data_IF_391919878254
#
_entry.id   IF_391919878254
#
_cell.length_a   1.000
_cell.length_b   1.000
_cell.length_c   1.000
_cell.angle_alpha   90.00
_cell.angle_beta   90.00
_cell.angle_gamma   90.00
#
_symmetry.space_group_name_H-M   'P 1'
#
loop_
_entity.id
_entity.type
_entity.pdbx_description
1 polymer ?
#
# COMPACT_ATOMS: atom_id res chain seq x y z
N UNK A 1 13.84 2.99 0.57
CA UNK A 1 12.54 3.47 1.74
C UNK A 1 11.27 2.79 1.83
N UNK A 2 10.33 2.51 2.84
CA UNK A 2 9.23 1.72 3.18
C UNK A 2 8.50 2.09 4.24
N UNK A 3 7.42 2.23 4.06
CA UNK A 3 6.26 3.14 5.66
C UNK A 3 5.91 1.68 5.56
N UNK A 4 5.60 1.61 7.34
CA UNK A 4 5.57 0.32 8.06
C UNK A 4 4.09 0.26 7.13
N UNK A 5 3.07 0.68 7.12
CA UNK A 5 1.15 0.46 6.50
C UNK A 5 1.44 -0.17 5.13
N UNK A 6 2.32 -0.24 4.82
CA UNK A 6 2.07 -0.84 3.31
C UNK A 6 2.44 -2.36 3.46
N UNK A 7 1.76 -2.79 2.17
CA UNK A 7 1.58 -3.83 2.27
C UNK A 7 1.85 -4.80 0.95
N UNK A 8 3.13 -5.30 0.79
CA UNK A 8 3.99 -5.96 0.28
C UNK A 8 3.42 -7.42 -0.17
N UNK A 9 2.99 -7.46 -1.16
CA UNK A 9 2.30 -9.18 -1.73
C UNK A 9 3.51 -10.05 -2.38
N UNK A 10 4.21 -9.12 -3.42
CA UNK A 10 5.32 -9.87 -4.25
C UNK A 10 6.63 -9.88 -3.55
N UNK A 11 6.80 -11.25 -3.60
CA UNK A 11 8.47 -11.55 -2.43
C UNK A 11 9.89 -10.95 -3.86
N UNK A 12 9.20 -11.00 -4.81
CA UNK A 12 10.16 -10.62 -6.00
C UNK A 12 10.84 -9.13 -6.20
N UNK A 13 9.72 -7.87 -5.44
CA UNK A 13 9.74 -6.37 -5.47
C UNK A 13 10.79 -6.13 -5.44
N UNK A 14 11.56 -6.51 -4.29
CA UNK A 14 12.93 -5.61 -4.31
C UNK A 14 14.16 -6.05 -5.79
N UNK A 15 14.33 -7.30 -6.42
CA UNK A 15 14.46 -8.13 -7.37
C UNK A 15 14.00 -6.73 -8.32
N UNK A 16 12.88 -7.20 -8.62
CA UNK A 16 12.24 -6.48 -9.70
C UNK A 16 12.37 -4.80 -10.25
N UNK A 17 12.48 -4.35 -8.80
CA UNK A 17 13.06 -2.57 -9.16
C UNK A 17 14.47 -2.21 -9.23
N UNK A 18 15.57 -3.27 -8.75
CA UNK A 18 16.71 -3.45 -9.20
C UNK A 18 17.01 -3.41 -10.37
N UNK A 19 16.04 -4.63 -11.03
CA UNK A 19 16.47 -4.80 -12.26
C UNK A 19 16.20 -3.41 -13.74
N UNK A 20 15.16 -2.82 -12.71
CA UNK A 20 14.91 -1.64 -13.58
C UNK A 20 15.82 -0.38 -13.94
N UNK A 21 16.95 -0.58 -13.16
CA UNK A 21 18.04 0.04 -13.51
C UNK A 21 18.37 1.46 -13.43
N UNK A 22 17.19 2.10 -12.02
CA UNK A 22 16.91 3.57 -12.31
C UNK A 22 17.19 3.78 -10.59
N UNK A 23 17.58 5.41 -10.83
CA UNK A 23 17.92 6.07 -8.94
C UNK A 23 16.99 6.01 -8.38
N UNK A 24 15.79 6.47 -8.90
CA UNK A 24 14.37 6.23 -8.16
C UNK A 24 13.27 5.56 -8.76
N UNK A 25 12.94 4.44 -8.15
CA UNK A 25 12.01 3.12 -8.76
C UNK A 25 11.37 3.04 -7.38
N UNK A 26 9.80 3.49 -7.75
CA UNK A 26 8.66 2.77 -6.98
C UNK A 26 7.64 1.51 -7.23
N UNK A 27 7.04 0.85 -6.77
CA UNK A 27 6.77 -0.60 -7.04
C UNK A 27 5.21 0.26 -6.77
N UNK A 28 4.32 0.33 -7.96
CA UNK A 28 2.94 0.79 -7.95
C UNK A 28 2.13 -0.24 -6.76
N UNK A 29 1.69 0.69 -5.67
CA UNK A 29 0.75 -0.08 -4.93
C UNK A 29 -0.90 0.12 -4.84
N UNK A 30 -1.49 -0.71 -5.10
CA UNK A 30 -2.75 -0.55 -5.02
C UNK A 30 -3.72 -0.39 -3.65
N UNK A 31 -4.43 0.85 -3.69
CA UNK A 31 -5.83 0.74 -3.11
C UNK A 31 -7.09 0.68 -3.42
N UNK A 32 -7.97 0.55 -2.44
CA UNK A 32 -9.40 0.50 -2.30
C UNK A 32 -10.04 1.40 -3.36
N UNK A 33 -9.28 2.64 -3.03
CA UNK A 33 -9.62 4.13 -3.99
C UNK A 33 -8.81 4.34 -5.11
N UNK A 34 -8.90 5.42 -6.01
CA UNK A 34 -8.11 5.88 -6.53
C UNK A 34 -7.12 6.17 -6.59
N UNK A 35 -6.68 6.46 -5.11
CA UNK A 35 -5.44 6.53 -4.37
C UNK A 35 -4.34 5.20 -4.74
N UNK A 36 -3.09 6.31 -4.61
CA UNK A 36 -2.02 5.32 -5.10
C UNK A 36 -0.71 6.00 -4.77
N UNK A 37 0.23 5.53 -4.83
CA UNK A 37 1.79 6.15 -4.15
C UNK A 37 2.68 6.64 -4.99
N UNK A 38 1.75 7.38 -6.05
CA UNK A 38 2.59 8.06 -7.44
C UNK A 38 1.27 9.11 -7.73
N UNK A 39 2.33 10.02 -8.41
CA UNK A 39 0.98 11.35 -9.10
C UNK A 39 1.79 11.28 -10.35
N UNK A 40 1.05 11.73 -11.41
CA UNK A 40 1.14 11.51 -12.48
C UNK A 40 1.11 13.34 -13.48
N UNK A 41 1.39 13.80 -12.16
CA UNK A 41 1.25 15.41 -12.33
C UNK A 41 1.50 16.43 -11.39
N UNK A 42 2.23 17.35 -11.36
CA UNK A 42 2.54 18.68 -9.85
C UNK A 42 1.56 19.64 -10.80
N UNK A 43 1.12 20.54 -9.64
CA UNK A 43 1.50 22.30 -10.27
C UNK A 43 2.86 22.97 -9.82
N UNK A 44 2.89 24.07 -10.17
CA UNK A 44 3.98 24.74 -9.93
C UNK A 44 4.14 25.14 -8.72
N UNK A 45 3.60 25.20 -7.83
CA UNK A 45 3.33 25.34 -6.36
C UNK A 45 3.94 23.73 -5.68
N UNK A 46 3.73 22.56 -6.27
CA UNK A 46 4.29 21.46 -5.88
C UNK A 46 2.87 20.45 -5.59
N UNK A 47 1.80 20.89 -5.79
CA UNK A 47 0.98 19.99 -5.32
C UNK A 47 0.07 19.01 -6.54
N UNK A 48 -0.69 18.71 -6.35
CA UNK A 48 -0.87 17.04 -6.53
C UNK A 48 -1.44 17.95 -7.90
N UNK A 49 -1.64 17.64 -9.59
CA UNK A 49 -2.49 17.67 -10.18
C UNK A 49 -2.92 16.38 -11.13
N UNK A 50 -4.02 16.00 -11.07
CA UNK A 50 -4.48 15.19 -11.74
C UNK A 50 -4.18 15.15 -13.66
N UNK A 51 -4.05 13.96 -14.02
CA UNK A 51 -3.72 13.92 -15.83
C UNK A 51 -4.21 12.68 -16.30
N UNK A 52 -4.63 13.08 -17.50
CA UNK A 52 -4.95 11.91 -18.09
C UNK A 52 -4.47 10.42 -17.92
N UNK A 53 -3.28 10.51 -18.00
CA UNK A 53 -2.08 9.28 -17.68
C UNK A 53 -2.32 8.56 -16.55
N UNK A 54 -3.07 8.98 -15.57
CA UNK A 54 -3.44 8.32 -14.29
C UNK A 54 -4.19 6.66 -14.45
N UNK A 55 -4.99 7.10 -14.70
CA UNK A 55 -6.37 6.34 -14.74
C UNK A 55 -5.84 4.98 -15.50
N UNK A 56 -5.00 5.01 -16.83
CA UNK A 56 -4.31 4.29 -17.74
C UNK A 56 -3.17 2.86 -17.03
N UNK A 57 -2.43 4.10 -16.41
CA UNK A 57 -1.49 3.35 -15.18
C UNK A 57 -1.87 2.69 -14.32
N UNK A 58 -2.79 3.29 -13.22
CA UNK A 58 -3.65 3.12 -12.05
C UNK A 58 -4.14 1.57 -12.39
N UNK A 59 -4.83 1.33 -13.37
CA UNK A 59 -5.68 0.48 -13.67
C UNK A 59 -4.53 -0.63 -14.35
N UNK A 60 -3.50 -0.68 -14.69
CA UNK A 60 -2.39 -1.62 -15.40
C UNK A 60 -2.92 -1.53 -17.07
N UNK A 61 -3.78 -0.53 -17.76
CA UNK A 61 -4.49 -0.47 -18.70
C UNK A 61 -2.84 -0.18 -19.75
N UNK A 62 -2.53 0.35 -19.58
CA UNK A 62 -0.90 0.67 -19.62
C UNK A 62 0.47 -0.28 -18.67
N UNK A 63 1.11 -1.30 -18.81
CA UNK A 63 2.00 -1.97 -18.16
C UNK A 63 3.31 -0.99 -18.19
N UNK A 64 4.23 -0.64 -17.45
CA UNK A 64 5.20 -0.50 -17.80
C UNK A 64 6.07 0.16 -16.53
N UNK A 65 7.02 0.93 -17.07
CA UNK A 65 7.36 1.62 -15.86
C UNK A 65 7.56 3.52 -16.15
N UNK A 66 6.72 4.30 -15.49
CA UNK A 66 6.48 5.61 -16.48
C UNK A 66 7.60 7.18 -14.90
N UNK A 67 7.94 7.53 -16.01
CA UNK A 67 8.51 9.06 -15.76
C UNK A 67 7.20 9.54 -14.88
N UNK A 68 7.81 9.94 -13.77
CA UNK A 68 6.59 11.07 -12.94
C UNK A 68 6.72 11.56 -12.13
N UNK A 69 6.10 12.77 -11.55
CA UNK A 69 6.95 13.82 -11.03
C UNK A 69 6.68 13.35 -9.82
N UNK A 70 6.62 12.54 -8.74
CA UNK A 70 6.26 12.29 -7.68
C UNK A 70 6.08 10.85 -6.91
N UNK A 71 7.02 9.92 -6.57
CA UNK A 71 6.29 8.73 -5.73
C UNK A 71 6.77 8.93 -4.08
N UNK A 72 5.95 8.09 -3.36
CA UNK A 72 6.22 7.76 -2.01
C UNK A 72 5.91 6.42 -1.68
N UNK A 73 6.14 6.38 -0.01
CA UNK A 73 5.29 5.25 0.94
C UNK A 73 6.24 4.25 0.72
N UNK A 74 6.63 3.74 -0.45
CA UNK A 74 7.60 2.49 -0.83
C UNK A 74 8.09 2.98 -2.17
N UNK A 75 9.56 2.86 -2.01
CA UNK A 75 10.74 2.96 -3.34
C UNK A 75 11.83 2.71 -3.03
N UNK A 76 12.72 2.27 -3.96
CA UNK A 76 13.98 1.97 -3.89
C UNK A 76 15.17 2.82 -4.98
N UNK A 77 15.82 3.93 -3.60
CA UNK A 77 17.23 4.26 -4.28
C UNK A 77 18.33 3.42 -4.55
N UNK A 78 18.86 3.79 -5.77
CA UNK A 78 19.96 2.79 -6.03
C UNK A 78 20.96 4.17 -5.97
N UNK A 79 21.66 3.88 -4.24
CA UNK A 79 23.04 4.92 -3.79
C UNK A 79 24.28 4.60 -4.50
N UNK A 80 24.34 3.59 -5.41
CA UNK A 80 25.72 3.22 -6.51
C UNK A 80 25.84 4.63 -7.35
N UNK A 81 24.54 5.11 -7.45
CA UNK A 81 24.52 6.20 -8.51
C UNK A 81 24.72 7.65 -7.87
N UNK A 82 25.84 8.50 -8.62
CA UNK A 82 26.49 9.93 -8.48
C UNK A 82 25.39 10.56 -7.60
N UNK A 83 23.96 11.06 -8.85
CA UNK A 83 23.38 11.55 -8.79
C UNK A 83 22.15 11.52 -7.50
N UNK A 84 22.42 9.90 -6.64
CA UNK A 84 21.66 10.10 -5.33
C UNK A 84 22.22 10.87 -4.45
N UNK A 85 23.55 11.03 -4.49
CA UNK A 85 23.57 11.96 -3.30
C UNK A 85 23.72 13.46 -2.63
N UNK A 86 22.96 13.93 -3.89
CA UNK A 86 22.52 14.94 -3.85
C UNK A 86 21.07 14.54 -3.86
N UNK A 87 20.47 13.74 -3.36
CA UNK A 87 19.12 13.73 -2.85
C UNK A 87 18.22 13.86 -1.02
N UNK A 88 18.27 14.61 -0.59
CA UNK A 88 18.03 14.68 0.27
C UNK A 88 16.69 14.98 1.12
N UNK A 89 15.64 14.31 1.71
CA UNK A 89 14.68 14.45 2.48
C UNK A 89 14.88 15.26 3.65
N UNK A 90 16.35 15.37 4.49
CA UNK A 90 16.15 16.61 5.06
C UNK A 90 17.64 17.13 5.65
N UNK A 91 17.62 18.57 5.63
CA UNK A 91 17.05 19.28 5.70
C UNK A 91 16.48 19.91 4.26
N UNK A 92 15.17 20.52 4.36
CA UNK A 92 14.54 20.92 2.84
C UNK A 92 15.88 21.93 2.29
N UNK A 93 15.87 21.32 0.58
CA UNK A 93 16.66 22.53 -0.19
C UNK A 93 16.73 23.97 -0.02
N UNK A 94 18.08 24.81 -0.34
CA UNK A 94 17.80 26.47 0.57
C UNK A 94 16.95 27.05 -0.09
N UNK A 95 16.54 26.67 -1.48
CA UNK A 95 15.42 27.69 -2.08
C UNK A 95 14.21 26.54 -2.45
N UNK A 96 13.70 25.78 -1.18
CA UNK A 96 12.71 25.16 -1.07
C UNK A 96 11.67 26.19 -0.47
N UNK A 97 10.45 26.37 -1.22
CA UNK A 97 9.35 27.22 -0.99
C UNK A 97 8.03 27.09 -0.91
N UNK A 98 7.55 25.47 -0.52
CA UNK A 98 6.70 25.34 -1.08
C UNK A 98 6.31 24.75 0.57
N UNK A 99 4.77 24.22 0.75
CA UNK A 99 4.18 23.68 2.04
C UNK A 99 5.34 22.74 2.34
N UNK A 100 5.13 22.67 3.57
CA UNK A 100 6.71 21.06 4.52
C UNK A 100 5.52 20.41 5.17
N UNK A 101 6.25 19.50 3.46
CA UNK A 101 5.47 17.72 3.27
C UNK A 101 6.61 17.03 2.64
N UNK A 102 7.06 15.71 3.74
CA UNK A 102 7.68 14.69 3.26
C UNK A 102 8.06 14.72 1.90
N UNK A 103 6.77 13.67 1.22
CA UNK A 103 6.98 13.86 0.06
C UNK A 103 6.93 15.16 -1.40
N UNK A 104 6.78 16.16 -0.71
CA UNK A 104 6.91 17.33 -1.82
C UNK A 104 8.27 17.94 -1.45
N UNK A 105 8.97 17.64 -0.10
CA UNK A 105 10.30 18.15 -0.30
C UNK A 105 11.48 16.53 -0.91
N UNK A 106 10.97 15.89 -0.54
CA UNK A 106 11.71 14.51 -1.90
C UNK A 106 11.49 15.01 -3.01
N UNK A 107 10.24 15.24 -3.62
CA UNK A 107 10.38 15.44 -5.01
C UNK A 107 11.08 17.02 -5.67
N UNK A 108 10.96 17.47 -4.91
CA UNK A 108 11.89 18.44 -5.08
C UNK A 108 13.53 18.74 -5.02
N UNK A 109 13.84 17.85 -4.07
CA UNK A 109 15.43 16.99 -4.10
C UNK A 109 15.32 16.72 -5.05
N UNK A 110 14.91 15.53 -5.76
CA UNK A 110 15.11 15.07 -6.68
C UNK A 110 14.62 15.59 -7.99
N UNK A 111 14.26 16.57 -8.35
CA UNK A 111 13.84 17.76 -9.44
C UNK A 111 15.09 18.80 -9.51
N UNK A 112 15.73 19.51 -8.26
CA UNK A 112 16.91 19.80 -8.11
C UNK A 112 18.06 19.11 -8.35
N UNK A 113 18.05 18.16 -7.68
CA UNK A 113 19.60 17.01 -8.51
C UNK A 113 19.09 16.57 -9.96
N UNK A 114 18.00 16.90 -10.68
CA UNK A 114 17.81 16.50 -12.13
C UNK A 114 17.83 14.99 -11.99
N UNK A 115 17.04 14.33 -10.80
CA UNK A 115 16.67 12.89 -10.74
C UNK A 115 14.85 12.70 -11.29
N UNK A 116 15.01 11.78 -12.36
CA UNK A 116 13.94 11.66 -12.49
C UNK A 116 13.20 10.01 -11.24
N UNK A 117 12.13 10.44 -11.35
CA UNK A 117 11.71 9.24 -10.04
C UNK A 117 10.53 8.27 -11.08
N UNK A 118 10.42 7.37 -10.87
CA UNK A 118 10.00 6.26 -11.56
C UNK A 118 8.75 5.26 -10.85
N UNK A 119 7.64 5.14 -11.83
CA UNK A 119 6.22 4.50 -10.96
C UNK A 119 6.71 3.07 -11.53
N UNK A 120 6.68 1.89 -11.23
CA UNK A 120 6.19 0.43 -11.97
C UNK A 120 5.26 -0.21 -11.84
N UNK A 121 4.48 -0.58 -12.77
CA UNK A 121 3.20 -1.36 -12.62
C UNK A 121 3.05 -2.67 -13.26
N UNK A 122 4.38 -2.92 -13.87
CA UNK A 122 4.41 -4.77 -14.13
C UNK A 122 4.05 -5.89 -13.26
N UNK A 123 3.99 -5.49 -12.21
CA UNK A 123 4.17 -6.83 -11.75
C UNK A 123 2.73 -6.18 -10.19
N UNK A 124 1.90 -6.99 -9.67
CA UNK A 124 0.96 -6.82 -8.96
C UNK A 124 2.19 -6.77 -7.49
N UNK A 125 2.52 -5.41 -7.16
CA UNK A 125 3.60 -5.39 -5.84
C UNK A 125 3.05 -5.79 -4.43
N UNK A 126 1.89 -4.84 -4.07
CA UNK A 126 1.75 -5.04 -2.93
C UNK A 126 0.33 -3.44 -2.90
N UNK A 127 -0.11 -3.40 -1.59
CA UNK A 127 -1.18 -2.38 -1.06
C UNK A 127 -0.71 -1.34 0.06
N UNK A 128 -1.68 -0.29 -0.33
CA UNK A 128 -1.25 0.76 0.94
C UNK A 128 -2.88 0.69 1.24
N UNK A 129 -3.17 1.51 2.65
CA UNK A 129 -3.70 2.05 2.78
C UNK A 129 -4.51 3.94 2.30
N UNK A 130 -5.65 3.72 2.22
CA UNK A 130 -6.36 5.16 1.60
C UNK A 130 -5.71 6.37 3.11
N UNK A 131 -5.42 7.00 2.95
CA UNK A 131 -4.91 8.16 4.01
C UNK A 131 -6.52 8.84 5.18
N UNK A 132 -6.31 9.05 5.64
CA UNK A 132 -7.14 9.09 6.81
C UNK A 132 -7.31 11.03 6.79
N UNK A 133 -8.31 11.48 7.59
CA UNK A 133 -8.69 12.84 7.81
C UNK A 133 -7.34 13.41 9.01
N UNK A 134 -7.04 14.46 8.76
CA UNK A 134 -6.13 15.14 9.47
C UNK A 134 -6.53 15.14 11.10
N UNK A 135 -7.92 14.47 11.31
CA UNK A 135 -8.34 14.49 12.76
C UNK A 135 -9.00 13.45 13.16
N UNK A 136 -8.29 12.57 12.22
CA UNK A 136 -8.60 11.01 12.86
C UNK A 136 -7.63 10.51 13.80
N UNK A 137 -8.19 9.22 14.50
CA UNK A 137 -7.31 8.89 15.65
C UNK A 137 -6.23 7.90 15.45
N UNK A 138 -5.54 7.53 16.50
CA UNK A 138 -4.38 5.88 15.52
C UNK A 138 -5.73 4.46 16.01
N UNK A 139 -6.78 4.78 16.15
CA UNK A 139 -7.87 3.62 16.25
C UNK A 139 -8.67 3.69 15.27
N UNK A 140 -8.80 4.71 14.71
CA UNK A 140 -9.08 5.06 12.71
C UNK A 140 -8.36 4.10 12.13
N UNK A 141 -6.81 4.62 12.56
CA UNK A 141 -5.64 3.92 11.63
C UNK A 141 -5.35 2.36 11.67
N UNK A 142 -5.43 2.07 12.99
CA UNK A 142 -5.86 0.50 12.97
C UNK A 142 -6.98 0.16 12.27
N UNK A 143 -7.97 0.40 12.52
CA UNK A 143 -9.51 -0.27 11.65
C UNK A 143 -8.95 0.49 10.43
N UNK A 144 -8.50 1.26 9.37
CA UNK A 144 -8.49 1.63 8.26
C UNK A 144 -7.35 0.48 7.69
N UNK A 145 -5.94 -0.18 8.71
CA UNK A 145 -4.82 -0.66 7.77
C UNK A 145 -5.55 -2.38 7.89
N UNK A 146 -6.31 -2.42 9.18
CA UNK A 146 -7.02 -4.16 9.03
C UNK A 146 -7.91 -4.04 7.61
N UNK A 147 -8.43 -2.89 7.65
CA UNK A 147 -9.64 -2.82 6.15
C UNK A 147 -8.94 -3.20 4.81
N UNK A 148 -7.35 -2.94 5.52
CA UNK A 148 -6.85 -2.99 3.55
C UNK A 148 -6.57 -3.93 3.62
N UNK A 149 -5.74 -4.69 5.14
CA UNK A 149 -5.70 -6.45 4.85
C UNK A 149 -6.33 -7.28 4.76
N UNK A 150 -7.19 -7.02 4.99
CA UNK A 150 -9.00 -7.72 4.69
C UNK A 150 -9.20 -8.22 3.31
N UNK A 151 -9.15 -6.49 2.55
CA UNK A 151 -9.67 -6.52 1.18
C UNK A 151 -8.54 -7.26 0.21
N UNK A 152 -6.94 -7.45 0.77
CA UNK A 152 -6.48 -8.26 -0.16
C UNK A 152 -6.61 -9.78 0.02
N UNK A 153 -6.74 -9.80 1.05
CA UNK A 153 -7.51 -11.29 1.45
C UNK A 153 -8.77 -11.37 0.38
N UNK A 154 -9.22 -10.82 -0.03
CA UNK A 154 -11.03 -10.87 -0.98
C UNK A 154 -10.11 -11.45 -2.18
N UNK A 155 -9.26 -11.03 -2.89
CA UNK A 155 -9.24 -11.56 -4.48
C UNK A 155 -7.60 -12.09 -4.56
N UNK A 156 -6.35 -11.91 -3.54
CA UNK A 156 -5.70 -13.14 -3.43
C UNK A 156 -5.56 -13.68 -1.89
N UNK A 157 -4.27 -14.16 -1.74
CA UNK A 157 -4.03 -14.91 -0.42
C UNK A 157 -3.89 -14.15 0.56
N UNK A 158 -4.37 -14.21 1.84
CA UNK A 158 -4.34 -13.53 3.21
C UNK A 158 -2.87 -12.95 2.93
N UNK A 159 -2.66 -11.73 3.55
CA UNK A 159 -1.32 -11.15 4.18
C UNK A 159 -0.54 -11.40 5.55
N UNK A 160 -0.06 -12.37 5.62
CA UNK A 160 0.53 -13.06 6.49
C UNK A 160 1.64 -12.33 6.98
N UNK A 161 2.54 -11.96 8.28
CA UNK A 161 3.38 -11.27 8.88
C UNK A 161 4.75 -12.10 8.66
N UNK A 162 5.70 -11.12 9.02
CA UNK A 162 6.89 -11.46 8.95
C UNK A 162 6.59 -12.43 10.12
N UNK A 163 8.28 -13.88 9.79
CA UNK A 163 8.36 -14.59 10.71
C UNK A 163 9.07 -13.87 11.94
N UNK A 164 9.67 -12.77 11.70
CA UNK A 164 10.57 -11.84 12.19
C UNK A 164 9.30 -10.76 13.24
N UNK A 165 8.41 -10.73 12.92
CA UNK A 165 7.41 -9.45 13.82
C UNK A 165 7.10 -10.79 15.02
N UNK A 166 6.91 -9.94 16.39
CA UNK A 166 6.06 -10.51 17.63
C UNK A 166 4.44 -9.85 17.44
N UNK A 167 3.97 -10.72 17.38
CA UNK A 167 2.11 -10.08 17.27
C UNK A 167 1.72 -10.00 18.39
N UNK A 168 1.01 -9.53 19.36
CA UNK A 168 0.12 -9.74 20.83
C UNK A 168 -0.86 -10.34 20.22
N UNK A 169 -1.59 -11.63 21.28
CA UNK A 169 -2.14 -12.32 21.12
C UNK A 169 -3.80 -11.93 21.22
N UNK A 170 -4.26 -12.41 19.80
CA UNK A 170 -5.88 -11.51 19.46
C UNK A 170 -6.50 -12.09 20.81
N UNK A 171 -7.74 -11.28 21.47
CA UNK A 171 -8.41 -11.48 21.97
C UNK A 171 -9.80 -11.41 21.43
N UNK A 172 -10.10 -12.58 21.32
CA UNK A 172 -11.71 -12.79 19.75
C UNK A 172 -12.86 -12.37 21.40
N UNK A 173 -14.24 -11.89 21.27
CA UNK A 173 -14.92 -11.16 21.35
C UNK A 173 -16.94 -11.51 20.98
N UNK A 174 -17.82 -11.11 21.31
CA UNK A 174 -18.84 -11.67 20.59
C UNK A 174 -19.63 -10.16 20.20
N UNK A 175 -18.82 -9.07 19.90
CA UNK A 175 -19.31 -8.20 19.92
C UNK A 175 -20.42 -7.53 20.99
N UNK A 176 -20.78 -8.04 22.07
CA UNK A 176 -21.79 -7.69 22.68
C UNK A 176 -23.13 -8.99 22.36
N UNK A 177 -23.00 -9.55 21.45
CA UNK A 177 -24.36 -10.26 20.86
C UNK A 177 -24.16 -12.10 22.13
N UNK A 178 -25.06 -12.70 22.33
CA UNK A 178 -25.21 -14.37 22.70
C UNK A 178 -23.92 -15.28 21.81
N UNK A 179 -24.28 -14.57 20.68
CA UNK A 179 -23.84 -16.04 19.80
C UNK A 179 -23.88 -15.33 18.49
N UNK A 180 -22.22 -15.61 17.61
CA UNK A 180 -22.13 -15.19 16.39
C UNK A 180 -22.09 -16.51 15.60
N UNK A 181 -22.45 -16.77 14.55
CA UNK A 181 -22.63 -17.80 13.49
C UNK A 181 -22.20 -17.93 11.96
N UNK A 182 -20.73 -18.37 11.69
CA UNK A 182 -20.47 -18.80 10.71
C UNK A 182 -20.97 -19.93 9.82
N UNK A 183 -21.97 -19.55 9.02
CA UNK A 183 -22.52 -20.65 8.24
C UNK A 183 -22.04 -20.21 6.78
N UNK A 184 -21.36 -21.67 6.65
CA UNK A 184 -20.56 -21.95 5.52
C UNK A 184 -20.30 -23.22 4.95
N UNK A 185 -20.51 -24.01 3.38
CA UNK A 185 -20.86 -24.86 3.05
C UNK A 185 -19.85 -25.65 3.05
N UNK A 186 -19.45 -26.86 3.35
CA UNK A 186 -18.09 -28.03 3.34
C UNK A 186 -17.95 -27.82 2.29
N UNK A 187 -18.21 -27.93 0.86
CA UNK A 187 -17.87 -28.57 -0.21
C UNK A 187 -16.98 -26.64 -0.44
N UNK A 188 -17.09 -25.80 -0.33
CA UNK A 188 -16.68 -24.09 -0.21
C UNK A 188 -15.38 -24.30 0.23
N UNK A 189 -14.10 -24.88 0.36
CA UNK A 189 -12.99 -24.96 1.12
C UNK A 189 -11.97 -23.73 1.42
N UNK A 190 -11.63 -23.13 0.21
CA UNK A 190 -11.50 -21.72 0.01
C UNK A 190 -12.28 -20.65 0.37
N UNK A 191 -13.50 -20.69 0.76
CA UNK A 191 -14.53 -19.63 0.81
C UNK A 191 -14.16 -19.80 2.70
N UNK A 192 -14.67 -21.09 3.38
CA UNK A 192 -14.46 -21.26 4.05
C UNK A 192 -13.24 -20.71 5.02
N UNK A 193 -11.87 -21.33 5.20
CA UNK A 193 -10.77 -20.43 5.04
C UNK A 193 -10.64 -18.78 5.05
N UNK A 194 -10.82 -18.45 3.94
CA UNK A 194 -10.71 -17.07 4.02
C UNK A 194 -11.49 -16.22 4.88
N UNK A 195 -13.44 -16.46 5.26
CA UNK A 195 -14.42 -16.15 6.43
C UNK A 195 -13.44 -16.68 7.68
N UNK A 196 -12.67 -17.85 8.37
CA UNK A 196 -12.14 -17.97 9.87
C UNK A 196 -11.07 -17.01 9.74
N UNK A 197 -10.33 -17.14 8.81
CA UNK A 197 -8.92 -15.67 8.87
C UNK A 197 -9.63 -14.58 9.05
N UNK A 198 -10.52 -14.64 8.28
CA UNK A 198 -11.10 -12.68 8.24
C UNK A 198 -11.90 -12.40 9.89
N UNK A 199 -12.42 -13.21 10.47
CA UNK A 199 -12.92 -12.74 11.35
C UNK A 199 -11.79 -13.26 12.75
N UNK A 200 -11.04 -14.00 12.91
CA UNK A 200 -9.68 -14.15 13.81
C UNK A 200 -9.23 -12.87 13.13
N UNK A 201 -8.86 -11.98 12.25
CA UNK A 201 -8.36 -10.68 12.35
C UNK A 201 -9.12 -9.58 12.67
N UNK A 202 -10.07 -9.77 12.83
CA UNK A 202 -11.34 -9.35 13.32
C UNK A 202 -11.68 -9.04 14.42
N UNK A 203 -10.90 -10.20 15.29
CA UNK A 203 -11.00 -10.51 16.83
C UNK A 203 -12.52 -10.82 16.92
N UNK A 204 -13.22 -11.64 16.01
CA UNK A 204 -14.52 -12.22 16.07
C UNK A 204 -14.73 -13.20 16.97
N UNK A 205 -15.11 -14.22 18.02
CA UNK A 205 -15.23 -15.12 18.11
C UNK A 205 -16.46 -15.10 17.47
N UNK A 206 -16.64 -16.65 16.71
CA UNK A 206 -17.65 -17.66 16.20
C UNK A 206 -18.18 -19.23 16.16
N UNK A 207 -19.35 -19.60 16.55
CA UNK A 207 -19.59 -21.38 16.29
C UNK A 207 -19.67 -21.33 14.72
N UNK A 208 -19.04 -21.80 14.22
CA UNK A 208 -19.14 -22.46 12.44
C UNK A 208 -20.18 -23.79 12.57
N UNK A 209 -21.18 -23.62 11.75
CA UNK A 209 -22.27 -24.14 11.42
C UNK A 209 -22.36 -24.39 9.53
N UNK A 210 -22.39 -25.93 9.51
CA UNK A 210 -22.40 -26.24 8.05
C UNK A 210 -23.74 -25.84 7.67
N UNK A 211 -23.49 -25.19 6.57
CA UNK A 211 -24.95 -24.79 5.05
C UNK A 211 -24.88 -26.14 4.79
N UNK A 212 -26.87 -26.00 4.17
CA UNK A 212 -26.93 -27.36 3.89
C UNK A 212 -27.89 -26.60 2.62
N UNK A 213 -27.65 -27.20 0.81
CA UNK A 213 -28.17 -26.30 0.59
C UNK A 213 -29.60 -26.59 0.03
N UNK A 214 -30.24 -25.86 -0.34
CA UNK A 214 -31.62 -25.62 -0.24
C UNK A 214 -31.70 -26.61 -1.33
N UNK A 215 -32.86 -27.46 -1.31
CA UNK A 215 -33.51 -28.34 -2.43
C UNK A 215 -34.11 -28.08 -3.30
#
# INVERSE_FOLDING_TARGET
FIDADNLLINPDTLNLLIAENKTVVAPMLESRAAYSNFWCGMTTQGYYRRTPAYMPIRRRERRGCFAVPMVHSTFLIDLRKESSRHLDFYPPHPDYTWAYDDIIVFAFSCRQAEVQMFICNKEAYGHLPVPLRLHSTLVDEVDNFLHTKLEVAVKGPPVEPSAFLSLPPKVADKMTLDEIFLINLKRRPDRRERMKWVLHELQIDYKLSDAVDGK
#
